data_IF_003046755962
#
_entry.id   IF_003046755962
#
_cell.length_a   1.000
_cell.length_b   1.000
_cell.length_c   1.000
_cell.angle_alpha   90.00
_cell.angle_beta   90.00
_cell.angle_gamma   90.00
#
_symmetry.space_group_name_H-M   'P 1'
#
loop_
_entity.id
_entity.type
_entity.pdbx_description
1 polymer ?
#
# COMPACT_ATOMS: atom_id res chain seq x y z
N UNK A 1 -67.26 50.10 6.30
CA UNK A 1 -68.31 49.84 7.95
C UNK A 1 -67.44 49.61 9.14
N UNK A 2 -67.65 50.00 10.25
CA UNK A 2 -66.21 49.85 11.19
C UNK A 2 -67.03 47.89 11.61
N UNK A 3 -65.70 48.07 12.28
CA UNK A 3 -65.65 47.77 13.74
C UNK A 3 -64.38 46.77 13.84
N UNK A 4 -62.80 47.30 14.91
CA UNK A 4 -62.08 46.64 15.38
C UNK A 4 -63.09 46.37 16.76
N UNK A 5 -62.56 45.43 16.95
CA UNK A 5 -62.70 44.90 18.73
C UNK A 5 -62.01 44.20 19.39
N UNK A 6 -60.95 44.88 19.93
CA UNK A 6 -60.69 43.79 21.50
C UNK A 6 -59.83 42.75 21.36
N UNK A 7 -58.23 42.94 21.21
CA UNK A 7 -57.50 41.48 22.02
C UNK A 7 -57.09 41.55 23.62
N UNK A 8 -58.15 40.65 23.70
CA UNK A 8 -57.85 40.28 25.00
C UNK A 8 -56.42 39.54 24.97
N UNK A 9 -55.23 39.61 26.13
CA UNK A 9 -54.19 38.65 26.17
C UNK A 9 -54.33 37.93 27.37
N UNK A 10 -54.59 36.48 26.33
CA UNK A 10 -54.42 35.82 27.79
C UNK A 10 -53.05 34.42 27.43
N UNK A 11 -51.91 35.20 28.51
CA UNK A 11 -51.18 33.96 28.73
C UNK A 11 -51.37 33.18 29.16
N UNK A 12 -51.35 31.95 28.02
CA UNK A 12 -50.99 30.95 28.41
C UNK A 12 -49.81 30.14 28.65
N UNK A 13 -49.85 30.10 29.68
CA UNK A 13 -48.41 29.54 30.52
C UNK A 13 -48.41 28.09 29.75
N UNK A 14 -47.19 27.86 29.03
CA UNK A 14 -47.26 26.45 27.97
C UNK A 14 -46.02 25.55 28.72
N UNK A 15 -46.87 24.51 29.07
CA UNK A 15 -45.98 23.52 29.58
C UNK A 15 -45.43 22.57 28.88
N UNK A 16 -44.48 22.67 28.56
CA UNK A 16 -43.67 21.42 27.97
C UNK A 16 -43.90 20.52 28.58
N UNK A 17 -44.51 19.30 28.52
CA UNK A 17 -44.37 18.16 28.56
C UNK A 17 -43.70 17.30 27.30
N UNK A 18 -42.56 17.24 27.90
CA UNK A 18 -41.88 16.37 27.39
C UNK A 18 -41.94 14.75 28.34
N UNK A 19 -42.71 14.25 27.07
CA UNK A 19 -42.88 12.49 26.82
C UNK A 19 -41.17 12.06 26.58
N UNK A 20 -41.56 10.75 27.55
CA UNK A 20 -40.39 10.18 28.26
C UNK A 20 -40.21 9.53 27.05
N UNK A 21 -41.49 8.97 25.93
CA UNK A 21 -41.24 8.61 24.61
C UNK A 21 -39.71 8.59 23.53
N UNK A 22 -39.50 10.41 23.75
CA UNK A 22 -38.70 10.97 22.86
C UNK A 22 -37.29 10.64 23.39
N UNK A 23 -37.33 10.94 24.67
CA UNK A 23 -35.61 10.66 24.95
C UNK A 23 -34.97 9.36 24.71
N UNK A 24 -36.20 8.36 24.51
CA UNK A 24 -35.52 7.08 24.58
C UNK A 24 -35.32 6.42 23.13
N UNK A 25 -36.01 6.97 22.15
CA UNK A 25 -35.35 6.96 20.75
C UNK A 25 -33.88 6.94 20.47
N UNK A 26 -33.38 8.56 21.46
CA UNK A 26 -32.43 8.93 20.65
C UNK A 26 -31.58 8.13 21.38
N UNK A 27 -31.59 7.89 22.96
CA UNK A 27 -30.26 6.70 23.55
C UNK A 27 -30.06 5.47 22.99
N UNK A 28 -31.29 5.02 21.97
CA UNK A 28 -31.22 3.75 21.15
C UNK A 28 -30.32 3.64 20.39
N UNK A 29 -29.60 4.89 19.55
CA UNK A 29 -29.48 5.02 18.43
C UNK A 29 -27.66 5.35 18.65
N UNK A 30 -27.29 6.18 19.91
CA UNK A 30 -26.31 6.15 20.59
C UNK A 30 -25.34 4.75 20.97
N UNK A 31 -26.34 3.81 20.78
CA UNK A 31 -26.06 2.20 21.76
C UNK A 31 -25.40 1.81 20.45
N UNK A 32 -26.20 1.63 19.21
CA UNK A 32 -26.08 0.74 18.20
C UNK A 32 -24.42 1.19 17.63
N UNK A 33 -24.05 2.21 17.85
CA UNK A 33 -22.96 2.81 17.10
C UNK A 33 -21.70 2.12 17.63
N UNK A 34 -21.82 1.99 19.14
CA UNK A 34 -20.48 1.48 19.98
C UNK A 34 -19.94 0.22 19.56
N UNK A 35 -20.25 -0.33 18.94
CA UNK A 35 -20.00 -1.87 18.43
C UNK A 35 -18.83 -1.98 17.74
N UNK A 36 -18.72 -0.94 16.72
CA UNK A 36 -17.92 -1.48 15.21
C UNK A 36 -16.42 -1.17 15.73
N UNK A 37 -15.72 -1.62 16.66
CA UNK A 37 -14.28 -1.98 16.47
C UNK A 37 -13.85 -2.59 15.26
N UNK A 38 -13.55 -1.10 14.78
CA UNK A 38 -12.57 -1.37 13.59
C UNK A 38 -11.39 -2.13 14.15
N UNK A 39 -11.03 -3.34 13.84
CA UNK A 39 -9.70 -4.29 14.19
C UNK A 39 -8.78 -2.68 13.79
N UNK A 40 -7.80 -2.79 14.91
CA UNK A 40 -6.12 -2.10 14.44
C UNK A 40 -6.01 -3.35 14.18
N UNK A 41 -5.40 -3.09 12.69
CA UNK A 41 -4.30 -3.57 11.74
C UNK A 41 -3.03 -3.17 12.24
N UNK A 42 -2.04 -3.59 13.03
CA UNK A 42 -1.05 -3.79 13.37
C UNK A 42 0.07 -3.85 11.84
N UNK A 43 0.08 -3.13 10.95
CA UNK A 43 1.20 -3.46 9.90
C UNK A 43 2.24 -2.86 10.02
N UNK A 44 3.42 -3.48 9.42
CA UNK A 44 5.09 -2.49 9.43
C UNK A 44 4.59 -1.68 8.76
N UNK A 45 4.67 0.32 9.50
CA UNK A 45 4.75 1.21 9.12
C UNK A 45 6.39 1.55 8.65
N UNK A 46 6.30 1.35 6.98
CA UNK A 46 7.59 1.83 6.87
C UNK A 46 7.27 2.67 5.15
N UNK A 47 6.08 2.97 4.90
CA UNK A 47 5.44 3.88 4.22
C UNK A 47 5.60 3.09 2.63
N UNK A 48 6.12 1.88 3.19
CA UNK A 48 5.90 1.04 1.40
C UNK A 48 4.33 0.09 1.95
N UNK A 49 4.35 -0.99 0.30
CA UNK A 49 3.36 -1.79 0.51
C UNK A 49 1.80 -1.45 1.00
N UNK A 50 1.55 -0.35 0.68
CA UNK A 50 0.42 0.39 0.32
C UNK A 50 -0.75 -0.28 -0.88
N UNK A 51 0.08 -0.53 -1.91
CA UNK A 51 -1.00 -1.79 -2.11
C UNK A 51 0.08 -2.86 -2.48
N UNK A 52 -0.07 -4.55 -2.78
CA UNK A 52 0.79 -4.88 -3.36
C UNK A 52 1.64 -4.67 -4.18
N UNK A 53 2.91 -5.38 -4.44
CA UNK A 53 3.93 -4.92 -5.13
C UNK A 53 3.30 -5.71 -7.17
N UNK A 54 3.96 -5.55 -7.73
CA UNK A 54 4.19 -5.72 -9.25
C UNK A 54 5.65 -5.91 -9.39
N UNK A 55 5.91 -6.63 -10.42
CA UNK A 55 7.37 -6.90 -10.68
C UNK A 55 7.52 -8.58 -11.03
N UNK A 56 9.00 -8.68 -11.60
CA UNK A 56 9.06 -10.35 -12.01
C UNK A 56 10.24 -10.65 -11.12
N UNK A 57 10.49 -11.79 -10.84
CA UNK A 57 11.07 -12.63 -10.28
C UNK A 57 11.94 -13.69 -11.53
N UNK A 58 13.23 -14.30 -11.15
CA UNK A 58 13.80 -14.89 -11.68
C UNK A 58 13.73 -16.37 -11.36
N UNK A 59 12.86 -16.77 -10.14
CA UNK A 59 12.90 -18.38 -10.11
C UNK A 59 12.58 -19.25 -10.83
N UNK A 60 10.68 -19.11 -10.68
CA UNK A 60 9.95 -19.64 -11.96
C UNK A 60 10.44 -20.20 -13.11
N UNK A 61 11.67 -19.86 -13.92
CA UNK A 61 11.68 -19.78 -15.29
C UNK A 61 12.79 -20.27 -15.13
N UNK A 62 13.90 -19.73 -14.43
CA UNK A 62 15.37 -19.73 -14.87
C UNK A 62 16.16 -20.45 -13.66
N UNK A 63 15.48 -20.30 -12.30
CA UNK A 63 16.04 -21.04 -11.17
C UNK A 63 17.99 -20.79 -10.92
N UNK A 64 18.69 -21.46 -10.74
CA UNK A 64 20.22 -21.30 -10.94
C UNK A 64 20.32 -21.51 -12.34
N UNK A 65 20.14 -21.83 -13.24
CA UNK A 65 20.23 -22.43 -14.49
C UNK A 65 20.45 -21.18 -15.44
N UNK A 66 21.76 -20.54 -15.83
CA UNK A 66 21.68 -19.93 -16.92
C UNK A 66 21.35 -17.89 -16.28
N UNK A 67 20.85 -17.90 -15.14
CA UNK A 67 21.38 -16.69 -14.52
C UNK A 67 22.02 -15.65 -14.60
N UNK A 68 22.05 -14.49 -14.80
CA UNK A 68 23.31 -14.04 -15.05
C UNK A 68 22.88 -12.28 -15.71
N UNK A 69 23.82 -11.29 -15.40
CA UNK A 69 23.72 -9.78 -15.70
C UNK A 69 23.01 -9.24 -16.95
N UNK A 70 23.24 -10.30 -17.48
CA UNK A 70 22.84 -9.55 -18.82
C UNK A 70 21.33 -10.04 -19.17
N UNK A 71 20.96 -11.27 -19.14
CA UNK A 71 20.01 -11.99 -18.87
C UNK A 71 18.60 -11.00 -17.84
N UNK A 72 19.31 -10.58 -16.70
CA UNK A 72 18.65 -9.92 -15.59
C UNK A 72 18.24 -8.23 -16.84
N UNK A 73 19.71 -7.37 -17.18
CA UNK A 73 19.12 -6.61 -17.98
C UNK A 73 18.28 -6.29 -18.91
N UNK A 74 18.18 -7.48 -20.31
CA UNK A 74 17.52 -7.88 -21.03
C UNK A 74 15.85 -7.69 -20.57
N UNK A 75 15.75 -8.85 -19.83
CA UNK A 75 14.45 -8.92 -18.73
C UNK A 75 13.88 -7.58 -18.34
N UNK A 76 14.72 -6.80 -17.71
CA UNK A 76 14.34 -5.50 -17.26
C UNK A 76 14.07 -4.81 -18.24
N UNK A 77 14.79 -4.74 -19.69
CA UNK A 77 14.20 -3.73 -20.59
C UNK A 77 13.30 -4.16 -21.36
N UNK A 78 12.45 -5.40 -21.28
CA UNK A 78 11.71 -5.85 -21.84
C UNK A 78 10.65 -5.37 -20.89
N UNK A 79 10.70 -5.66 -19.48
CA UNK A 79 9.13 -4.89 -19.00
C UNK A 79 9.09 -3.85 -18.87
N UNK A 80 10.05 -2.73 -19.35
CA UNK A 80 9.57 -1.35 -20.33
C UNK A 80 8.82 -1.10 -21.19
N UNK A 81 9.74 -1.73 -22.53
CA UNK A 81 9.93 -1.95 -23.88
C UNK A 81 8.74 -2.59 -24.22
N UNK A 82 7.88 -3.60 -23.61
CA UNK A 82 6.47 -4.10 -23.74
C UNK A 82 5.32 -3.36 -23.27
N UNK A 83 5.78 -2.29 -22.29
CA UNK A 83 4.64 -1.56 -21.19
C UNK A 83 4.66 -2.40 -20.08
N UNK A 84 5.02 -3.52 -19.91
CA UNK A 84 4.99 -3.90 -18.56
C UNK A 84 5.07 -2.70 -17.41
N UNK A 85 5.94 -2.00 -17.16
CA UNK A 85 6.36 -1.14 -16.58
C UNK A 85 5.59 0.04 -16.43
N UNK A 86 4.91 0.59 -17.06
CA UNK A 86 3.54 1.37 -17.52
C UNK A 86 2.27 0.81 -16.59
N UNK A 87 2.18 -0.84 -16.97
CA UNK A 87 1.12 -1.14 -16.52
C UNK A 87 1.30 -1.69 -15.02
N UNK A 88 2.69 -1.42 -14.24
CA UNK A 88 2.51 -1.17 -12.65
C UNK A 88 3.97 -2.38 -12.58
N UNK A 89 4.12 -2.92 -13.02
CA UNK A 89 5.24 -3.97 -12.74
C UNK A 89 6.80 -3.24 -12.77
N UNK A 90 7.05 -3.01 -11.22
CA UNK A 90 7.85 -2.02 -11.04
C UNK A 90 9.26 -2.97 -10.85
N UNK A 91 9.35 -3.66 -10.10
CA UNK A 91 10.03 -4.34 -9.01
C UNK A 91 10.56 -5.61 -10.20
N UNK A 92 12.37 -5.24 -10.12
CA UNK A 92 13.07 -6.80 -10.76
C UNK A 92 13.91 -7.97 -9.71
N UNK A 93 12.71 -8.79 -8.65
CA UNK A 93 13.53 -9.52 -7.71
C UNK A 93 14.92 -10.74 -8.63
N UNK A 94 16.20 -10.55 -8.24
CA UNK A 94 16.73 -11.55 -8.59
C UNK A 94 16.78 -12.12 -7.11
N UNK A 95 16.94 -13.56 -7.50
CA UNK A 95 16.47 -14.68 -6.55
C UNK A 95 17.55 -14.89 -6.18
N UNK A 96 17.34 -16.52 -6.03
CA UNK A 96 18.56 -17.00 -5.32
C UNK A 96 19.92 -17.36 -6.45
N UNK A 97 21.02 -18.11 -5.69
CA UNK A 97 22.34 -18.32 -7.12
C UNK A 97 23.19 -16.67 -7.54
N UNK A 98 23.29 -15.60 -7.19
CA UNK A 98 24.30 -14.56 -7.48
C UNK A 98 25.40 -14.76 -6.40
N UNK A 99 25.39 -15.34 -5.34
CA UNK A 99 26.42 -15.34 -4.05
C UNK A 99 27.20 -16.62 -4.55
N UNK A 100 28.37 -16.35 -4.18
CA UNK A 100 29.59 -18.05 -4.30
C UNK A 100 30.08 -18.16 -2.56
N UNK A 101 30.02 -16.70 -1.85
CA UNK A 101 30.46 -16.92 -0.40
C UNK A 101 30.31 -16.03 0.01
N UNK A 102 30.72 -16.33 1.32
CA UNK A 102 31.29 -14.98 2.53
C UNK A 102 32.60 -14.91 2.75
N UNK A 103 32.64 -13.93 2.61
CA UNK A 103 34.50 -13.43 3.40
C UNK A 103 34.41 -13.61 4.89
N UNK A 104 36.25 -13.50 5.08
CA UNK A 104 36.28 -13.54 6.66
C UNK A 104 35.45 -12.35 8.07
N UNK A 105 35.05 -11.14 7.18
CA UNK A 105 34.12 -10.76 8.15
C UNK A 105 32.24 -11.24 8.25
N UNK A 106 32.26 -11.72 7.44
CA UNK A 106 30.72 -12.29 7.44
C UNK A 106 29.92 -11.91 6.37
N UNK A 107 30.47 -11.08 5.44
CA UNK A 107 30.74 -10.56 4.02
C UNK A 107 29.77 -11.71 2.69
N UNK A 108 28.55 -11.25 2.21
CA UNK A 108 28.53 -11.94 1.04
C UNK A 108 29.15 -11.69 0.10
N UNK A 109 29.89 -12.60 -0.65
CA UNK A 109 30.58 -12.24 -2.05
C UNK A 109 29.30 -13.01 -3.15
N UNK A 110 29.19 -11.80 -3.74
CA UNK A 110 28.90 -12.32 -5.12
C UNK A 110 30.01 -12.73 -6.47
N UNK A 111 28.80 -13.82 -6.92
CA UNK A 111 29.32 -13.98 -8.24
C UNK A 111 29.90 -13.20 -9.29
N UNK A 112 30.92 -12.59 -9.56
CA UNK A 112 31.38 -11.69 -10.75
C UNK A 112 31.91 -12.34 -11.61
N UNK A 113 31.82 -13.99 -12.10
CA UNK A 113 31.90 -14.62 -13.45
C UNK A 113 30.10 -14.14 -14.11
N UNK A 114 29.53 -14.13 -13.06
CA UNK A 114 27.57 -14.27 -13.44
C UNK A 114 27.43 -12.51 -13.47
N UNK A 115 27.78 -11.84 -12.96
CA UNK A 115 27.61 -10.31 -12.87
C UNK A 115 28.96 -9.85 -12.63
N UNK A 116 29.35 -9.52 -13.50
CA UNK A 116 30.55 -8.94 -13.97
C UNK A 116 30.47 -7.16 -13.01
N UNK A 117 29.51 -6.41 -13.51
CA UNK A 117 29.18 -5.75 -12.59
C UNK A 117 28.89 -5.06 -10.88
N UNK A 118 28.82 -6.39 -10.20
CA UNK A 118 28.28 -6.57 -9.10
C UNK A 118 26.52 -6.07 -9.02
N UNK A 119 26.40 -6.23 -7.86
CA UNK A 119 25.44 -6.28 -7.15
C UNK A 119 24.91 -4.39 -7.32
N UNK A 120 25.61 -3.77 -6.74
CA UNK A 120 25.61 -2.72 -7.19
C UNK A 120 25.55 -2.04 -8.89
N UNK A 121 26.21 -2.43 -9.39
CA UNK A 121 26.57 -1.82 -10.75
C UNK A 121 24.97 -2.54 -11.57
N UNK A 122 24.82 -3.54 -11.50
CA UNK A 122 23.30 -4.10 -11.61
C UNK A 122 21.76 -3.27 -11.38
N UNK A 123 21.76 -3.27 -9.59
CA UNK A 123 21.10 -2.07 -9.27
C UNK A 123 20.93 -0.83 -9.78
N UNK A 124 21.70 -0.07 -9.98
CA UNK A 124 22.50 1.24 -10.53
C UNK A 124 21.49 1.78 -11.86
N UNK A 125 22.04 0.07 -13.00
CA UNK A 125 21.57 0.14 -13.90
C UNK A 125 20.02 0.07 -13.85
N UNK A 126 19.01 -0.67 -13.21
CA UNK A 126 17.79 -0.88 -13.29
C UNK A 126 17.10 0.46 -12.72
N UNK A 127 18.15 0.79 -11.61
CA UNK A 127 16.86 1.99 -11.17
C UNK A 127 17.37 3.08 -11.91
N UNK A 128 18.61 3.82 -12.30
CA UNK A 128 18.64 5.10 -13.11
C UNK A 128 18.42 4.70 -14.55
N UNK A 129 18.89 4.03 -15.36
CA UNK A 129 18.57 3.75 -16.46
C UNK A 129 17.24 3.79 -17.15
N UNK A 130 17.02 2.57 -16.42
CA UNK A 130 15.29 2.16 -16.35
C UNK A 130 13.82 2.41 -15.72
N UNK A 131 14.46 3.37 -14.47
CA UNK A 131 13.19 3.40 -14.08
C UNK A 131 12.87 2.80 -12.92
N UNK A 132 13.35 1.52 -12.77
CA UNK A 132 12.57 0.48 -12.23
C UNK A 132 13.43 -0.23 -10.67
N UNK A 133 12.95 -0.67 -10.03
CA UNK A 133 13.46 -1.21 -8.43
C UNK A 133 13.96 -2.42 -8.48
N UNK A 134 15.30 -2.26 -8.02
CA UNK A 134 16.02 -3.45 -7.72
C UNK A 134 15.40 -4.47 -6.19
N UNK A 135 15.10 -5.68 -6.76
CA UNK A 135 15.30 -6.66 -5.42
C UNK A 135 15.83 -7.36 -4.95
N UNK A 136 16.73 -7.91 -4.11
CA UNK A 136 17.44 -9.03 -3.61
C UNK A 136 17.33 -9.53 -2.20
#
# INVERSE_FOLDING_TARGET
MNKFSSLRSSSSSARFSFSASRVLLLLGWLIFDASFRVPLVCAYDNGLGLTPQMGWNSWNFFGCNGINETLVKEIAEAMVSTGLSDAGYKYVNLDDCWQVSRNKTGHIVEDFGKFPSGMAGLSDYIRNALGLKFGL
#
